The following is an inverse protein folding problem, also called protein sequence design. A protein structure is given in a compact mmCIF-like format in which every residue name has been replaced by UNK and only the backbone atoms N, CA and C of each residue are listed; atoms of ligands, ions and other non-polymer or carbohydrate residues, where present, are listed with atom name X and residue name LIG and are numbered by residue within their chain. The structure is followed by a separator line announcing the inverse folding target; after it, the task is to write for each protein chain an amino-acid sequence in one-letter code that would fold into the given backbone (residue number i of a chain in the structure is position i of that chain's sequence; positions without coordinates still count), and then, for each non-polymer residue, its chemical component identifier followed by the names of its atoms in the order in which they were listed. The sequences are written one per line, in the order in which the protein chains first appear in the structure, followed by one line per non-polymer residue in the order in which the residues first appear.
data_IF_506390516273
#
_entry.id   IF_506390516273
#
_cell.length_a   1.000
_cell.length_b   1.000
_cell.length_c   1.000
_cell.angle_alpha   90.00
_cell.angle_beta   90.00
_cell.angle_gamma   90.00
#
_symmetry.space_group_name_H-M   'P 1'
#
loop_
_entity.id
_entity.type
_entity.pdbx_description
1 polymer ?
#
# COMPACT_ATOMS: atom_id res chain seq x y z
N UNK A 1 -33.78 26.64 23.89
CA UNK A 1 -32.09 26.53 24.47
C UNK A 1 -31.14 26.85 23.87
N UNK A 2 -30.53 27.55 23.57
CA UNK A 2 -29.12 27.52 23.10
C UNK A 2 -27.83 26.40 24.26
N UNK A 3 -27.95 25.08 23.72
CA UNK A 3 -26.63 24.54 24.82
C UNK A 3 -25.29 25.02 23.92
N UNK A 4 -24.48 26.08 24.72
CA UNK A 4 -23.00 26.35 24.58
C UNK A 4 -22.30 25.40 24.85
N UNK A 5 -22.31 24.04 24.18
CA UNK A 5 -21.21 23.42 24.56
C UNK A 5 -19.64 23.78 24.30
N UNK A 6 -19.32 23.81 25.70
CA UNK A 6 -17.74 24.01 25.95
C UNK A 6 -16.79 23.15 25.37
N UNK A 7 -15.78 24.16 25.11
CA UNK A 7 -14.62 23.00 24.09
C UNK A 7 -13.97 21.95 24.89
N UNK A 8 -13.97 22.21 25.99
CA UNK A 8 -13.34 21.02 27.11
C UNK A 8 -14.72 19.92 27.21
N UNK A 9 -15.88 20.58 27.12
CA UNK A 9 -17.11 19.03 26.98
C UNK A 9 -16.41 18.17 26.06
N UNK A 10 -16.53 18.74 24.25
CA UNK A 10 -16.56 18.43 23.54
C UNK A 10 -14.88 17.38 23.13
N UNK A 11 -13.75 17.89 23.76
CA UNK A 11 -12.59 17.41 24.19
C UNK A 11 -12.92 15.91 24.92
N UNK A 12 -13.52 16.42 26.16
CA UNK A 12 -13.76 14.98 26.78
C UNK A 12 -14.93 14.40 26.18
N UNK A 13 -15.51 14.53 25.11
CA UNK A 13 -16.38 13.74 24.38
C UNK A 13 -15.54 12.56 23.57
N UNK A 14 -14.43 13.34 22.96
CA UNK A 14 -13.55 13.18 21.84
C UNK A 14 -13.22 11.87 22.51
N UNK A 15 -12.06 11.85 23.49
CA UNK A 15 -11.59 11.77 24.37
C UNK A 15 -11.92 9.88 24.74
N UNK A 16 -13.32 10.16 25.38
CA UNK A 16 -14.35 9.34 25.77
C UNK A 16 -14.38 8.06 24.23
N UNK A 17 -14.71 8.32 23.36
CA UNK A 17 -14.80 7.79 21.89
C UNK A 17 -12.86 7.05 21.42
N UNK A 18 -12.09 7.21 22.02
CA UNK A 18 -10.77 7.17 21.65
C UNK A 18 -10.44 8.11 20.12
N UNK A 19 -10.83 9.27 20.00
CA UNK A 19 -10.86 10.25 18.98
C UNK A 19 -9.55 10.93 19.22
N UNK A 20 -9.28 11.50 18.05
CA UNK A 20 -7.80 12.36 18.40
C UNK A 20 -8.56 13.81 17.35
N UNK A 21 -7.85 15.27 17.84
CA UNK A 21 -7.96 16.38 17.03
C UNK A 21 -7.22 16.21 15.48
N UNK A 22 -7.72 16.24 14.81
CA UNK A 22 -6.51 15.77 13.58
C UNK A 22 -5.75 17.53 12.84
N UNK A 23 -4.85 17.43 12.97
CA UNK A 23 -3.51 18.05 12.71
C UNK A 23 -3.97 19.87 11.97
N UNK A 24 -4.75 18.89 11.14
CA UNK A 24 -5.28 20.09 9.92
C UNK A 24 -6.05 21.26 9.80
N UNK A 25 -6.94 20.78 11.66
CA UNK A 25 -8.44 20.94 11.89
C UNK A 25 -8.30 22.20 12.05
N UNK A 26 -7.20 22.71 12.68
CA UNK A 26 -7.31 24.49 13.35
C UNK A 26 -7.31 25.68 12.28
N UNK A 27 -7.91 25.51 11.29
CA UNK A 27 -7.36 26.55 10.37
C UNK A 27 -8.90 27.33 9.97
N UNK A 28 -9.96 27.45 10.96
CA UNK A 28 -10.99 27.70 10.13
C UNK A 28 -11.40 28.74 11.21
N UNK A 29 -10.95 29.94 11.43
CA UNK A 29 -11.97 30.88 12.19
C UNK A 29 -12.38 31.90 10.38
N UNK A 30 -13.79 31.18 10.99
CA UNK A 30 -14.55 32.08 9.71
C UNK A 30 -15.09 33.83 10.25
N UNK A 31 -15.03 34.93 9.45
CA UNK A 31 -15.60 35.99 9.68
C UNK A 31 -16.62 35.93 10.97
N UNK A 32 -17.17 34.64 10.79
CA UNK A 32 -18.79 34.85 11.89
C UNK A 32 -18.16 33.90 13.36
N UNK A 33 -16.84 33.75 13.56
CA UNK A 33 -16.48 33.21 14.90
C UNK A 33 -16.23 31.96 15.22
N UNK A 34 -16.69 31.29 14.10
CA UNK A 34 -16.86 29.70 14.11
C UNK A 34 -15.61 29.19 13.76
N UNK A 35 -15.13 28.52 14.98
CA UNK A 35 -13.97 27.07 15.05
C UNK A 35 -14.98 25.68 14.40
N UNK A 36 -14.22 25.45 13.70
CA UNK A 36 -14.31 24.00 13.08
C UNK A 36 -13.26 22.73 13.17
N UNK A 37 -13.52 22.18 14.28
CA UNK A 37 -12.83 20.88 15.38
C UNK A 37 -13.16 19.66 14.27
N UNK A 38 -12.40 19.31 13.72
CA UNK A 38 -12.27 17.35 12.90
C UNK A 38 -11.71 16.93 13.89
N UNK A 39 -12.56 15.84 14.62
CA UNK A 39 -11.72 14.57 15.18
C UNK A 39 -11.67 13.24 14.80
N UNK A 40 -10.88 12.56 15.00
CA UNK A 40 -10.61 11.67 13.69
C UNK A 40 -10.44 10.09 15.01
N UNK A 41 -11.46 8.99 14.05
CA UNK A 41 -10.80 7.77 15.18
C UNK A 41 -9.13 7.68 15.47
N UNK A 42 -8.84 7.21 16.43
CA UNK A 42 -7.66 6.73 16.72
C UNK A 42 -7.06 5.63 16.31
N UNK A 43 -5.70 5.92 15.31
CA UNK A 43 -5.19 4.54 14.61
C UNK A 43 -4.53 3.68 15.66
N UNK A 44 -4.93 2.24 15.89
CA UNK A 44 -4.37 0.95 16.60
C UNK A 44 -3.00 0.72 16.21
N UNK A 45 -2.72 0.93 14.56
CA UNK A 45 -1.39 0.40 14.27
C UNK A 45 -0.19 1.65 13.63
N UNK A 46 0.63 1.95 13.61
CA UNK A 46 1.65 2.53 13.15
C UNK A 46 2.81 1.88 12.45
N UNK A 47 2.54 2.50 11.20
CA UNK A 47 3.56 1.67 9.85
C UNK A 47 4.82 2.35 10.22
N UNK A 48 6.45 1.60 10.46
CA UNK A 48 7.73 2.29 10.19
C UNK A 48 8.15 1.35 9.30
N UNK A 49 8.57 2.20 7.68
CA UNK A 49 9.30 1.56 7.04
C UNK A 49 10.55 2.16 6.33
N UNK A 50 11.25 0.97 6.11
CA UNK A 50 12.10 1.57 5.47
C UNK A 50 12.82 0.63 4.38
N UNK A 51 13.56 1.55 3.01
CA UNK A 51 14.19 0.22 2.53
C UNK A 51 15.80 0.54 1.83
N UNK A 52 16.24 -0.54 1.41
CA UNK A 52 17.67 -0.73 0.93
C UNK A 52 17.65 -0.63 -0.32
N UNK A 53 18.36 -0.36 -1.18
CA UNK A 53 18.34 -0.36 -2.39
C UNK A 53 19.84 -0.91 -2.67
N UNK A 54 20.39 -1.98 -3.31
CA UNK A 54 21.61 -2.00 -4.22
C UNK A 54 21.83 -1.87 -5.44
N UNK A 55 22.90 -1.58 -6.30
CA UNK A 55 23.09 -1.86 -7.47
C UNK A 55 24.34 -1.52 -7.59
N UNK A 56 24.74 -3.07 -8.49
CA UNK A 56 25.93 -3.55 -9.29
C UNK A 56 26.38 -2.16 -9.88
N UNK A 57 25.81 -1.46 -10.87
CA UNK A 57 26.28 -1.16 -12.19
C UNK A 57 25.02 -0.11 -12.21
N UNK A 58 25.31 1.45 -12.25
CA UNK A 58 24.12 1.80 -12.89
C UNK A 58 23.06 2.30 -11.99
N UNK A 59 21.55 2.39 -12.84
CA UNK A 59 20.26 2.80 -11.89
C UNK A 59 19.98 1.31 -11.57
N UNK A 60 19.49 1.49 -10.49
CA UNK A 60 18.37 0.26 -9.97
C UNK A 60 17.46 -0.14 -10.76
N UNK A 61 16.88 -1.41 -10.95
CA UNK A 61 15.71 -1.48 -11.78
C UNK A 61 14.58 -1.70 -11.01
N UNK A 62 14.71 -1.59 -9.74
CA UNK A 62 13.87 -1.97 -8.59
C UNK A 62 12.98 -0.51 -8.29
N UNK A 63 11.95 -0.34 -8.19
CA UNK A 63 10.89 0.66 -7.43
C UNK A 63 10.26 0.22 -6.47
N UNK A 64 10.06 1.30 -5.52
CA UNK A 64 8.96 0.95 -4.67
C UNK A 64 8.22 2.02 -4.09
N UNK A 65 6.96 2.70 -3.68
CA UNK A 65 5.84 3.35 -2.86
C UNK A 65 5.56 3.10 -1.66
N UNK A 66 5.96 3.81 -0.32
CA UNK A 66 5.16 3.67 0.95
C UNK A 66 4.59 4.90 0.91
N UNK A 67 3.01 4.60 1.61
CA UNK A 67 2.45 5.90 1.58
C UNK A 67 0.72 4.90 2.23
N UNK A 68 0.43 6.77 3.17
CA UNK A 68 -1.11 6.06 3.55
C UNK A 68 -1.93 7.20 2.50
N UNK A 69 -3.22 5.80 2.41
CA UNK A 69 -4.17 6.29 1.06
C UNK A 69 -5.01 7.23 2.11
N UNK A 70 -6.36 8.07 1.62
CA UNK A 70 -7.42 8.45 2.06
C UNK A 70 -8.54 7.50 2.87
N UNK A 71 -7.87 6.27 2.87
CA UNK A 71 -9.23 5.34 2.92
C UNK A 71 -8.65 4.80 4.60
N UNK A 72 -7.65 5.12 5.33
CA UNK A 72 -6.56 5.04 6.13
C UNK A 72 -5.63 3.73 6.47
N UNK A 73 -5.51 3.17 5.16
CA UNK A 73 -4.83 2.29 5.05
C UNK A 73 -2.66 2.39 4.44
N UNK A 74 -2.31 2.06 5.34
CA UNK A 74 -1.20 1.52 4.72
C UNK A 74 -0.74 1.02 3.25
N UNK A 75 -0.41 1.54 2.36
CA UNK A 75 0.23 1.27 1.10
C UNK A 75 1.45 1.16 0.61
N UNK A 76 1.85 -0.20 0.32
CA UNK A 76 3.28 -0.89 -0.07
C UNK A 76 3.02 -1.30 -1.06
N UNK A 77 4.19 -0.90 -2.59
CA UNK A 77 4.00 -1.15 -3.41
C UNK A 77 5.20 -1.26 -3.94
N UNK A 78 5.97 -2.75 -4.67
CA UNK A 78 7.29 -2.60 -5.20
C UNK A 78 7.04 -3.65 -6.09
N UNK A 79 7.98 -3.20 -7.24
CA UNK A 79 8.08 -3.51 -8.49
C UNK A 79 9.46 -3.66 -9.06
N UNK A 80 9.75 -5.08 -9.06
CA UNK A 80 11.27 -5.25 -10.20
C UNK A 80 10.96 -4.97 -11.25
N UNK A 81 11.89 -4.48 -12.12
CA UNK A 81 12.09 -4.32 -13.43
C UNK A 81 12.91 -5.06 -14.11
N UNK A 82 12.15 -6.13 -15.30
CA UNK A 82 12.77 -7.31 -15.48
C UNK A 82 13.98 -6.99 -16.50
N UNK A 83 15.45 -7.47 -16.84
CA UNK A 83 16.48 -6.57 -17.50
C UNK A 83 17.17 -5.98 -16.41
N UNK A 84 18.07 -4.92 -17.52
CA UNK A 84 19.29 -4.24 -16.28
C UNK A 84 18.89 -2.33 -16.73
N UNK A 85 19.57 -1.54 -15.82
CA UNK A 85 19.81 -0.45 -16.42
C UNK A 85 18.19 0.41 -16.31
N UNK A 86 18.47 1.03 -17.29
CA UNK A 86 17.66 2.45 -17.70
C UNK A 86 16.63 1.86 -17.79
N UNK A 87 16.04 0.65 -18.95
CA UNK A 87 15.17 -0.11 -19.64
C UNK A 87 13.98 -0.71 -18.10
N UNK A 88 14.89 -1.31 -17.76
CA UNK A 88 14.11 -2.40 -16.63
C UNK A 88 13.57 -0.95 -15.45
N UNK A 89 14.43 0.10 -15.20
CA UNK A 89 14.19 1.00 -14.13
C UNK A 89 13.00 1.70 -14.64
N UNK A 90 12.58 1.95 -16.08
CA UNK A 90 11.28 2.62 -16.64
C UNK A 90 10.10 1.77 -16.31
N UNK A 91 10.28 0.68 -16.53
CA UNK A 91 9.49 -1.02 -16.46
C UNK A 91 8.59 -0.74 -15.21
N UNK A 92 9.52 -0.86 -14.02
CA UNK A 92 9.38 -0.69 -12.92
C UNK A 92 8.52 0.36 -12.50
N UNK A 93 9.28 1.76 -12.42
CA UNK A 93 9.02 2.75 -12.53
C UNK A 93 7.58 3.24 -12.78
N UNK A 94 7.09 2.90 -14.38
CA UNK A 94 5.87 3.12 -14.67
C UNK A 94 4.61 1.81 -13.84
N UNK A 95 5.02 0.70 -13.52
CA UNK A 95 4.24 0.11 -12.71
C UNK A 95 3.76 0.14 -11.66
N UNK A 96 4.85 0.83 -10.87
CA UNK A 96 4.47 1.67 -9.61
C UNK A 96 3.71 3.17 -9.62
N UNK A 97 4.35 3.68 -10.35
CA UNK A 97 3.30 5.23 -10.74
C UNK A 97 1.62 4.63 -10.74
N UNK A 98 1.56 3.53 -12.28
CA UNK A 98 0.40 3.49 -12.52
C UNK A 98 -0.35 2.68 -11.51
N UNK A 99 0.16 1.18 -10.53
CA UNK A 99 -0.87 1.18 -9.49
C UNK A 99 -1.15 2.12 -8.39
N UNK A 100 -0.55 2.96 -8.02
CA UNK A 100 -0.27 4.06 -7.13
C UNK A 100 -1.38 5.46 -7.48
N UNK A 101 -1.93 5.69 -8.73
CA UNK A 101 -2.46 6.11 -9.70
C UNK A 101 -3.96 5.68 -9.41
N UNK A 102 -4.00 4.38 -9.66
CA UNK A 102 -5.45 3.38 -9.52
C UNK A 102 -5.94 3.80 -7.83
N UNK A 103 -4.73 3.31 -7.15
CA UNK A 103 -5.19 3.33 -5.70
C UNK A 103 -6.13 4.44 -5.18
N UNK A 104 -5.07 5.44 -5.73
CA UNK A 104 -6.16 7.14 -5.25
C UNK A 104 -7.47 7.48 -5.52
N UNK A 105 -8.01 6.46 -6.76
CA UNK A 105 -9.60 6.51 -7.21
C UNK A 105 -10.11 5.71 -6.24
N UNK A 106 -9.63 5.45 -4.71
CA UNK A 106 -10.28 4.22 -4.15
C UNK A 106 -11.10 2.82 -4.77
N UNK A 107 -10.26 2.42 -6.40
CA UNK A 107 -11.22 1.26 -6.05
C UNK A 107 -10.04 -0.03 -5.80
N UNK A 108 -10.15 -1.25 -5.00
CA UNK A 108 -9.65 -2.09 -4.69
C UNK A 108 -8.51 -3.01 -6.28
N UNK A 109 -7.23 -2.77 -5.47
CA UNK A 109 -6.28 -3.32 -6.82
C UNK A 109 -6.78 -4.54 -7.41
N UNK A 110 -7.56 -5.85 -6.35
CA UNK A 110 -8.22 -6.78 -7.00
C UNK A 110 -9.22 -6.55 -8.06
N UNK A 111 -9.69 -5.78 -8.23
CA UNK A 111 -11.13 -5.55 -8.90
C UNK A 111 -10.23 -4.18 -10.49
N UNK A 112 -9.06 -4.03 -10.52
CA UNK A 112 -8.12 -3.25 -11.45
C UNK A 112 -7.01 -3.85 -11.59
N UNK A 113 -6.59 -5.22 -11.49
CA UNK A 113 -5.37 -5.86 -11.99
C UNK A 113 -5.13 -6.02 -13.06
N UNK A 114 -6.10 -6.44 -14.02
CA UNK A 114 -6.54 -7.00 -14.97
C UNK A 114 -6.04 -5.71 -16.36
N UNK A 115 -6.87 -4.52 -16.14
CA UNK A 115 -6.95 -3.29 -16.47
C UNK A 115 -5.20 -3.18 -16.50
N UNK A 116 -4.98 -2.80 -15.40
CA UNK A 116 -3.10 -2.66 -14.87
C UNK A 116 -2.57 -3.32 -15.76
N UNK A 117 -2.20 -4.66 -15.75
CA UNK A 117 -1.87 -5.71 -16.30
C UNK A 117 -1.61 -5.13 -18.35
N UNK A 118 -2.64 -4.99 -18.56
CA UNK A 118 -3.09 -5.14 -20.07
C UNK A 118 -2.68 -3.58 -20.52
N UNK A 119 -2.81 -2.47 -19.17
CA UNK A 119 -1.55 -1.21 -19.61
C UNK A 119 -0.42 -1.32 -19.41
N UNK A 120 -0.03 -2.00 -18.86
CA UNK A 120 1.84 -2.26 -19.09
C UNK A 120 1.88 -3.00 -19.89
N UNK A 121 1.81 -4.35 -20.79
CA UNK A 121 1.71 -5.26 -21.58
C UNK A 121 1.58 -4.20 -22.92
N UNK A 122 0.66 -3.22 -23.02
CA UNK A 122 0.29 -2.39 -23.73
C UNK A 122 1.93 -1.57 -24.12
N UNK A 123 2.14 -1.00 -23.23
CA UNK A 123 3.27 0.11 -22.96
C UNK A 123 4.28 -0.48 -23.39
N UNK A 124 4.50 -1.64 -23.25
CA UNK A 124 5.96 -2.35 -23.21
C UNK A 124 5.83 -3.51 -24.34
N UNK A 125 5.08 -3.71 -25.48
CA UNK A 125 4.64 -4.81 -26.40
C UNK A 125 5.47 -5.16 -26.85
N UNK A 126 6.52 -4.75 -27.00
CA UNK A 126 7.97 -5.56 -27.27
C UNK A 126 8.74 -6.33 -26.01
N UNK A 127 8.19 -6.38 -25.49
CA UNK A 127 8.84 -7.08 -24.55
C UNK A 127 7.68 -8.78 -23.57
N UNK A 128 8.46 -9.67 -23.44
CA UNK A 128 7.29 -10.79 -23.15
C UNK A 128 7.22 -10.82 -21.55
N UNK A 129 7.83 -9.88 -21.39
CA UNK A 129 8.04 -10.00 -19.75
C UNK A 129 7.10 -8.73 -18.95
N UNK A 130 6.34 -8.85 -18.35
CA UNK A 130 6.24 -7.98 -17.06
C UNK A 130 6.66 -7.40 -16.11
N UNK A 131 7.23 -6.64 -15.74
CA UNK A 131 7.65 -6.13 -14.25
C UNK A 131 6.43 -6.97 -13.09
N UNK A 132 7.67 -7.22 -12.33
CA UNK A 132 6.99 -7.87 -10.88
C UNK A 132 6.27 -6.87 -10.14
N UNK A 133 4.94 -7.43 -9.44
CA UNK A 133 4.11 -6.55 -8.69
C UNK A 133 4.51 -7.47 -7.49
N UNK A 134 4.56 -6.40 -6.38
CA UNK A 134 4.40 -6.72 -4.67
C UNK A 134 3.43 -5.40 -4.00
N UNK A 135 2.27 -6.09 -3.34
CA UNK A 135 1.35 -5.18 -3.27
C UNK A 135 0.96 -5.64 -1.81
N UNK A 136 1.06 -4.85 -0.96
CA UNK A 136 0.31 -4.58 0.06
C UNK A 136 -0.26 -3.44 0.61
N UNK A 137 -1.80 -3.50 1.36
CA UNK A 137 -3.13 -2.41 2.04
C UNK A 137 -2.91 -2.88 3.29
N UNK A 138 -2.55 -2.34 4.21
CA UNK A 138 -2.72 -2.23 5.90
C UNK A 138 -3.68 -1.32 6.20
N UNK A 139 -4.96 -2.21 6.94
CA UNK A 139 -5.78 -1.22 7.83
C UNK A 139 -5.56 -0.56 8.65
N UNK A 140 -5.04 0.76 9.14
CA UNK A 140 -3.99 1.36 10.02
C UNK A 140 -5.09 1.24 11.63
N UNK A 141 -6.62 0.97 11.49
CA UNK A 141 -7.18 0.43 12.27
C UNK A 141 -7.18 -0.86 12.89
N UNK A 142 -7.30 -1.78 12.42
CA UNK A 142 -7.75 -3.37 12.20
C UNK A 142 -6.43 -4.14 12.55
N UNK A 143 -5.37 -3.92 11.61
CA UNK A 143 -4.00 -4.59 11.32
C UNK A 143 -4.61 -5.32 9.93
N UNK A 144 -5.47 -5.23 9.43
CA UNK A 144 -5.90 -6.59 8.88
C UNK A 144 -4.77 -6.24 7.17
N UNK A 145 -4.45 -7.15 6.81
CA UNK A 145 -3.62 -6.98 5.55
C UNK A 145 -3.60 -7.34 4.32
N UNK A 146 -4.06 -6.61 3.20
CA UNK A 146 -4.38 -7.51 1.88
C UNK A 146 -3.22 -7.43 1.13
N UNK A 147 -2.62 -8.71 0.66
CA UNK A 147 -1.85 -8.51 -0.52
C UNK A 147 -1.98 -8.93 -1.51
N UNK A 148 -1.56 -8.40 -2.90
CA UNK A 148 -1.88 -9.10 -4.61
C UNK A 148 -0.35 -8.95 -5.12
N UNK A 149 0.11 -10.39 -5.12
CA UNK A 149 1.40 -10.91 -5.76
C UNK A 149 1.29 -10.70 -7.21
N UNK A 150 2.00 -10.30 -8.52
CA UNK A 150 2.57 -10.88 -9.34
C UNK A 150 3.74 -11.07 -10.14
N UNK A 151 3.86 -12.60 -10.26
CA UNK A 151 5.49 -12.89 -10.79
C UNK A 151 5.81 -13.39 -9.58
N UNK A 152 7.46 -13.65 -9.36
CA UNK A 152 7.86 -14.64 -8.21
C UNK A 152 8.50 -13.89 -7.56
N UNK A 153 7.73 -13.11 -6.53
CA UNK A 153 7.85 -12.08 -5.51
C UNK A 153 8.06 -12.57 -4.10
N UNK A 154 8.26 -12.55 -3.17
CA UNK A 154 8.37 -12.97 -1.77
C UNK A 154 8.19 -11.69 -1.01
N UNK A 155 7.22 -12.49 0.21
CA UNK A 155 7.19 -11.39 1.09
C UNK A 155 7.27 -12.31 2.42
N UNK A 156 8.02 -12.21 3.35
CA UNK A 156 7.73 -12.64 4.81
C UNK A 156 7.74 -11.74 5.61
N UNK A 157 6.27 -12.06 6.88
CA UNK A 157 6.12 -11.96 7.70
C UNK A 157 6.57 -12.12 9.66
N UNK A 158 7.47 -11.79 10.06
CA UNK A 158 8.61 -12.14 11.02
C UNK A 158 7.50 -11.75 12.48
N UNK A 159 6.81 -12.78 12.86
CA UNK A 159 6.40 -12.28 14.28
C UNK A 159 6.84 -12.93 15.38
N UNK A 160 7.38 -12.75 16.53
CA UNK A 160 8.71 -13.26 17.32
C UNK A 160 9.47 -13.87 17.40
N UNK A 161 9.44 -15.42 16.85
CA UNK A 161 10.19 -16.50 16.54
C UNK A 161 9.73 -17.45 15.46
N UNK A 162 8.58 -16.44 15.14
CA UNK A 162 8.27 -17.68 13.85
C UNK A 162 8.20 -16.78 12.74
N UNK A 163 8.21 -17.35 11.57
CA UNK A 163 8.62 -16.66 9.82
C UNK A 163 7.38 -17.27 8.82
N UNK A 164 6.25 -16.52 8.64
CA UNK A 164 5.41 -16.93 7.82
C UNK A 164 5.57 -16.40 6.03
N UNK A 165 5.51 -17.39 5.48
CA UNK A 165 5.57 -17.24 3.97
C UNK A 165 4.41 -16.01 3.44
N UNK A 166 4.16 -14.83 2.93
CA UNK A 166 3.34 -15.04 2.29
C UNK A 166 2.72 -15.89 0.40
N UNK A 167 2.11 -16.63 1.03
CA UNK A 167 1.81 -17.49 -0.43
C UNK A 167 0.30 -17.16 -0.49
N UNK A 168 -0.97 -17.62 -1.67
CA UNK A 168 -1.32 -17.48 -1.95
C UNK A 168 -2.12 -19.01 -3.07
N UNK A 169 -3.20 -19.81 -2.74
CA UNK A 169 -3.27 -20.75 -2.75
C UNK A 169 -4.44 -20.89 -3.80
N UNK A 170 -4.88 -19.64 -4.30
CA UNK A 170 -5.74 -19.29 -5.30
C UNK A 170 -5.10 -18.24 -6.29
N UNK A 171 -5.19 -19.19 -7.59
CA UNK A 171 -4.80 -18.59 -8.29
C UNK A 171 -6.26 -18.27 -9.18
N UNK A 172 -6.13 -16.85 -9.09
CA UNK A 172 -7.47 -16.05 -9.72
C UNK A 172 -7.30 -15.78 -11.49
N UNK A 173 -6.89 -16.59 -11.95
CA UNK A 173 -6.65 -16.30 -13.94
C UNK A 173 -5.64 -17.64 -14.25
N UNK A 174 -7.24 -18.53 -14.35
CA UNK A 174 -6.52 -19.74 -15.46
C UNK A 174 -6.47 -19.43 -16.93
N UNK A 175 -6.89 -18.49 -17.03
CA UNK A 175 -7.26 -17.56 -18.60
C UNK A 175 -6.38 -17.18 -19.47
N UNK A 176 -4.90 -16.84 -18.79
CA UNK A 176 -4.15 -15.92 -19.20
C UNK A 176 -3.25 -17.05 -19.74
N UNK A 177 -3.15 -17.22 -21.01
CA UNK A 177 -2.26 -17.92 -22.04
C UNK A 177 -0.60 -18.19 -21.48
N UNK A 178 -0.60 -19.41 -21.17
CA UNK A 178 0.62 -20.38 -20.98
C UNK A 178 1.93 -20.45 -20.60
N UNK A 179 2.34 -18.31 -19.77
CA UNK A 179 3.09 -18.28 -19.47
C UNK A 179 3.42 -17.29 -18.56
N UNK A 180 3.40 -18.04 -17.26
CA UNK A 180 4.32 -17.11 -16.31
C UNK A 180 3.98 -16.15 -15.39
N UNK A 181 2.77 -15.21 -15.63
CA UNK A 181 2.15 -14.72 -14.53
C UNK A 181 0.92 -14.85 -13.80
N UNK A 182 1.13 -15.54 -12.55
CA UNK A 182 0.45 -15.78 -11.99
C UNK A 182 0.09 -14.80 -10.50
N UNK A 183 -0.95 -14.44 -10.51
CA UNK A 183 -1.63 -13.26 -9.40
C UNK A 183 -1.90 -14.12 -8.28
N UNK A 184 -0.94 -14.06 -7.30
CA UNK A 184 -1.60 -14.18 -6.26
C UNK A 184 -2.37 -13.14 -4.99
N UNK A 185 -3.56 -13.79 -4.67
CA UNK A 185 -4.10 -12.61 -3.55
C UNK A 185 -4.23 -13.57 -2.11
N UNK A 186 -4.05 -12.51 -1.15
CA UNK A 186 -4.55 -13.08 -0.05
C UNK A 186 -4.84 -11.98 1.03
N UNK A 187 -5.19 -12.31 2.14
CA UNK A 187 -5.38 -11.82 3.31
C UNK A 187 -4.37 -12.26 4.39
N UNK A 188 -3.88 -11.16 5.35
CA UNK A 188 -2.90 -11.32 6.64
C UNK A 188 -3.62 -10.69 7.79
N UNK A 189 -3.66 -11.12 9.02
CA UNK A 189 -3.84 -10.27 10.42
C UNK A 189 -2.32 -10.31 10.89
N UNK A 190 -2.00 -8.58 10.69
CA UNK A 190 -1.01 -8.25 11.48
C UNK A 190 -1.23 -8.31 12.95
N UNK A 191 -0.21 -8.00 13.55
CA UNK A 191 0.20 -8.09 15.01
C UNK A 191 1.20 -6.67 15.38
N UNK A 192 0.89 -6.22 16.35
CA UNK A 192 2.13 -5.59 17.51
C UNK A 192 3.31 -5.86 17.10
N UNK A 193 4.16 -5.60 16.91
CA UNK A 193 5.47 -6.31 16.62
C UNK A 193 5.87 -7.12 15.32
N UNK A 194 5.04 -6.99 14.37
CA UNK A 194 5.20 -8.04 12.92
C UNK A 194 6.17 -7.43 12.40
N UNK A 195 7.16 -7.72 11.69
CA UNK A 195 7.92 -7.20 10.55
C UNK A 195 7.68 -7.91 9.22
N UNK A 196 7.22 -7.08 8.54
CA UNK A 196 7.44 -7.36 6.68
C UNK A 196 8.54 -6.73 5.84
N UNK A 197 8.97 -7.99 5.56
CA UNK A 197 10.14 -8.01 4.85
C UNK A 197 9.94 -8.57 3.32
N UNK A 198 9.64 -7.54 2.34
CA UNK A 198 9.48 -7.91 0.89
C UNK A 198 10.62 -7.39 -0.05
N UNK A 199 11.21 -8.22 -0.68
CA UNK A 199 12.49 -9.05 -1.19
C UNK A 199 12.54 -8.86 -2.83
N UNK A 200 12.86 -8.61 -3.63
CA UNK A 200 12.91 -8.82 -5.14
C UNK A 200 14.14 -9.90 -5.17
N UNK A 201 14.08 -10.09 -6.10
CA UNK A 201 15.20 -11.45 -6.48
C UNK A 201 16.82 -10.80 -7.20
N UNK A 202 17.01 -9.58 -6.57
CA UNK A 202 18.82 -9.17 -6.19
C UNK A 202 18.87 -9.12 -5.77
N UNK A 203 18.78 -9.96 -4.47
CA UNK A 203 19.54 -10.31 -3.25
C UNK A 203 20.54 -12.27 -3.39
#
# INVERSE_FOLDING_TARGET
CEYKLDILDIENLALSKEMILQEDSSQYINSNEEIILNYVEKYNYKIISHCLQLSKKGKNGDNYIFTQNSNDNYIIILSDGIGSGNEAYDKSKFTVDLIYKFIKTSLSLSSCIKEIISIISLKFFRDESISTIDFASIDLYNGKMNYLKCSSVITYVKRENEVFVLESDINLFEDFNESTNRILTGEFDLKYGDILVHLTDGL
#
